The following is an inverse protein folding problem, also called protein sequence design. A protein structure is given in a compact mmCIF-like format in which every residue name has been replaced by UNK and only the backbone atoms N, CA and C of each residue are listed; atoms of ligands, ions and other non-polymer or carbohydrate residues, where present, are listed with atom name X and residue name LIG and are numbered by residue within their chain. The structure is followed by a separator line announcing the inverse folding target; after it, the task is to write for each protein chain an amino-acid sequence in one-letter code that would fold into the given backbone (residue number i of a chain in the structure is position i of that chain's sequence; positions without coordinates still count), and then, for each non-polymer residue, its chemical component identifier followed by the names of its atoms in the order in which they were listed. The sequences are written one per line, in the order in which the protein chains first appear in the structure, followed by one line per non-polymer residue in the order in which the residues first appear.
data_IF_725975965630
#
_entry.id   IF_725975965630
#
_cell.length_a   1.000
_cell.length_b   1.000
_cell.length_c   1.000
_cell.angle_alpha   90.00
_cell.angle_beta   90.00
_cell.angle_gamma   90.00
#
_symmetry.space_group_name_H-M   'P 1'
#
loop_
_entity.id
_entity.type
_entity.pdbx_description
1 polymer ?
#
# COMPACT_ATOMS: atom_id res chain seq x y z
N UNK A 1 28.15 1.23 43.89
CA UNK A 1 27.00 -0.28 43.98
C UNK A 1 27.62 -1.08 42.80
N UNK A 2 27.68 -0.75 41.37
CA UNK A 2 28.13 -1.35 40.58
C UNK A 2 29.77 -1.68 40.27
N UNK A 3 30.45 -0.93 41.07
CA UNK A 3 32.17 -1.79 41.60
C UNK A 3 32.42 -2.82 42.02
N UNK A 4 31.00 -2.95 43.35
CA UNK A 4 31.43 -3.73 44.41
C UNK A 4 30.55 -4.92 43.88
N UNK A 5 29.68 -4.84 42.98
CA UNK A 5 29.09 -6.05 41.92
C UNK A 5 29.85 -6.32 41.42
N UNK A 6 30.63 -5.70 40.59
CA UNK A 6 31.54 -6.31 39.46
C UNK A 6 32.71 -6.92 40.49
N UNK A 7 33.30 -6.78 41.66
CA UNK A 7 33.89 -7.00 42.42
C UNK A 7 33.75 -8.21 42.90
N UNK A 8 32.61 -8.57 43.40
CA UNK A 8 32.08 -10.07 43.98
C UNK A 8 31.84 -10.77 42.53
N UNK A 9 31.31 -10.78 41.40
CA UNK A 9 30.96 -11.78 40.31
C UNK A 9 32.42 -11.86 39.91
N UNK A 10 33.47 -10.83 39.94
CA UNK A 10 35.32 -11.44 39.33
C UNK A 10 35.82 -12.54 40.16
N UNK A 11 35.48 -12.79 41.37
CA UNK A 11 36.28 -13.68 42.06
C UNK A 11 35.76 -14.88 41.55
N UNK A 12 36.89 -16.09 41.10
CA UNK A 12 37.11 -17.24 40.74
C UNK A 12 35.50 -18.13 41.87
N UNK A 13 35.48 -17.96 42.94
CA UNK A 13 34.20 -18.56 43.92
C UNK A 13 32.93 -18.27 43.39
N UNK A 14 32.93 -16.88 43.14
CA UNK A 14 31.23 -16.65 42.52
C UNK A 14 31.56 -16.15 41.03
N UNK A 15 32.45 -16.72 40.71
CA UNK A 15 32.39 -16.25 39.00
C UNK A 15 30.97 -16.95 38.31
N UNK A 16 30.46 -16.21 37.67
CA UNK A 16 29.09 -16.75 36.38
C UNK A 16 29.61 -17.42 35.29
N UNK A 17 29.87 -18.83 35.28
CA UNK A 17 30.31 -19.84 33.94
C UNK A 17 28.82 -19.50 33.28
N UNK A 18 29.01 -18.48 32.31
CA UNK A 18 27.89 -18.45 31.08
C UNK A 18 28.27 -19.63 30.67
N UNK A 19 29.17 -20.77 30.58
CA UNK A 19 29.27 -21.92 29.43
C UNK A 19 28.46 -23.05 30.07
N UNK A 20 27.98 -23.23 31.47
CA UNK A 20 27.42 -24.20 32.05
C UNK A 20 26.38 -23.79 31.82
N UNK A 21 25.83 -22.83 31.18
CA UNK A 21 24.04 -23.03 31.21
C UNK A 21 23.45 -22.89 29.25
N UNK A 22 24.46 -23.50 28.84
CA UNK A 22 23.97 -23.54 27.25
C UNK A 22 23.31 -24.91 26.74
N UNK A 23 22.80 -24.57 26.19
CA UNK A 23 21.58 -25.59 25.71
C UNK A 23 22.76 -26.67 25.12
N UNK A 24 23.85 -25.64 23.69
CA UNK A 24 24.37 -26.71 23.23
C UNK A 24 25.27 -27.49 24.29
N UNK A 25 25.51 -27.54 25.30
CA UNK A 25 26.09 -28.41 25.69
C UNK A 25 25.04 -29.92 26.85
N UNK A 26 24.17 -29.90 26.61
CA UNK A 26 23.15 -30.67 27.08
C UNK A 26 22.58 -31.51 25.78
N UNK A 27 23.21 -32.93 25.48
CA UNK A 27 22.48 -33.83 24.46
C UNK A 27 20.90 -34.22 25.02
N UNK A 28 20.62 -34.15 23.70
CA UNK A 28 19.01 -34.36 23.22
C UNK A 28 18.50 -32.83 24.00
N UNK A 29 18.89 -31.79 24.57
CA UNK A 29 18.38 -31.28 25.17
C UNK A 29 16.68 -30.42 24.53
N UNK A 30 16.53 -30.79 23.34
CA UNK A 30 15.50 -30.57 22.28
C UNK A 30 14.27 -31.59 22.91
N UNK A 31 14.27 -32.95 23.37
CA UNK A 31 13.87 -33.53 24.00
C UNK A 31 12.79 -32.93 25.43
N UNK A 32 13.54 -32.47 25.64
CA UNK A 32 13.16 -31.87 27.31
C UNK A 32 12.87 -30.63 27.11
N UNK A 33 12.64 -29.67 25.63
CA UNK A 33 12.03 -28.66 25.31
C UNK A 33 10.58 -29.33 24.82
N UNK A 34 10.23 -29.87 23.98
CA UNK A 34 9.20 -30.38 23.47
C UNK A 34 8.48 -31.10 24.46
N UNK A 35 8.35 -30.89 25.68
CA UNK A 35 7.47 -31.17 27.01
C UNK A 35 6.72 -29.76 27.08
N UNK A 36 7.19 -29.14 26.50
CA UNK A 36 6.23 -27.20 26.61
C UNK A 36 5.71 -27.34 25.32
N UNK A 37 4.81 -27.77 24.79
CA UNK A 37 3.87 -27.76 23.75
C UNK A 37 2.78 -26.58 23.98
N UNK A 38 3.62 -25.29 23.63
CA UNK A 38 2.99 -24.19 24.05
C UNK A 38 1.22 -24.38 23.24
N UNK A 39 0.34 -24.64 23.86
CA UNK A 39 -1.20 -24.68 23.23
C UNK A 39 -1.01 -24.15 21.77
N UNK A 40 -1.41 -24.59 20.92
CA UNK A 40 -1.68 -24.24 19.24
C UNK A 40 -2.17 -23.83 18.78
N UNK A 41 -3.07 -22.56 19.17
CA UNK A 41 -3.55 -21.79 18.67
C UNK A 41 -3.30 -20.17 18.62
N UNK A 42 -2.00 -20.33 19.74
CA UNK A 42 -0.90 -18.82 19.07
C UNK A 42 -0.18 -18.79 18.02
N UNK A 43 0.22 -20.33 17.31
CA UNK A 43 1.15 -20.58 16.34
C UNK A 43 0.32 -20.76 14.96
N UNK A 44 -0.87 -20.97 15.10
CA UNK A 44 -2.42 -20.91 13.75
C UNK A 44 -2.46 -19.38 13.60
N UNK A 45 -2.52 -18.09 14.75
CA UNK A 45 -3.07 -17.05 14.58
C UNK A 45 -1.63 -16.46 13.91
N UNK A 46 -0.70 -16.41 14.39
CA UNK A 46 0.42 -16.49 13.86
C UNK A 46 1.06 -16.48 12.24
N UNK A 47 0.75 -17.92 12.17
CA UNK A 47 0.60 -18.12 10.50
C UNK A 47 -0.13 -17.53 9.63
N UNK A 48 -1.43 -17.21 9.86
CA UNK A 48 -2.70 -16.36 9.18
C UNK A 48 -2.46 -14.73 9.04
N UNK A 49 -1.50 -14.40 10.25
CA UNK A 49 -1.32 -13.00 10.23
C UNK A 49 -0.25 -13.03 9.34
N UNK A 50 1.20 -13.95 9.30
CA UNK A 50 1.88 -13.64 8.51
C UNK A 50 1.71 -13.98 6.90
N UNK A 51 0.86 -14.77 6.42
CA UNK A 51 0.01 -14.82 5.04
C UNK A 51 -0.79 -14.00 5.23
N UNK A 52 -1.51 -12.88 5.41
CA UNK A 52 -1.90 -11.59 5.04
C UNK A 52 -1.14 -10.43 4.99
N UNK A 53 -0.13 -10.63 5.99
CA UNK A 53 1.13 -9.77 5.74
C UNK A 53 1.45 -9.52 4.27
N UNK A 54 1.57 -11.06 4.00
CA UNK A 54 2.58 -11.35 2.44
C UNK A 54 1.57 -10.65 1.40
N UNK A 55 0.41 -11.09 1.77
CA UNK A 55 -0.43 -10.79 0.73
C UNK A 55 -0.78 -9.23 0.42
N UNK A 56 -0.92 -8.59 1.17
CA UNK A 56 -0.69 -7.48 1.48
C UNK A 56 0.63 -6.27 0.68
N UNK A 57 1.61 -7.22 1.06
CA UNK A 57 3.12 -7.04 0.17
C UNK A 57 2.94 -7.24 -1.46
N UNK A 58 2.26 -8.47 -1.33
CA UNK A 58 2.31 -8.59 -2.96
C UNK A 58 1.17 -7.74 -3.54
N UNK A 59 0.31 -7.14 -2.82
CA UNK A 59 -0.20 -6.44 -3.21
C UNK A 59 0.35 -4.68 -3.82
N UNK A 60 0.51 -4.19 -2.72
CA UNK A 60 1.52 -3.10 -2.91
C UNK A 60 2.61 -3.32 -3.58
N UNK A 61 3.25 -4.40 -3.85
CA UNK A 61 4.00 -4.49 -5.04
C UNK A 61 3.58 -4.72 -5.96
N UNK A 62 2.69 -5.22 -6.55
CA UNK A 62 1.83 -4.78 -8.11
C UNK A 62 1.55 -3.75 -8.15
N UNK A 63 1.14 -2.76 -7.26
CA UNK A 63 0.84 -1.59 -7.50
C UNK A 63 2.23 -0.86 -8.02
N UNK A 64 3.11 -0.99 -7.30
CA UNK A 64 4.66 -0.30 -7.72
C UNK A 64 5.03 -0.71 -9.29
N UNK A 65 5.12 -1.81 -9.28
CA UNK A 65 5.31 -2.51 -10.72
C UNK A 65 4.44 -0.97 -11.65
N UNK A 66 3.17 -1.56 -11.45
CA UNK A 66 2.47 -0.76 -12.67
C UNK A 66 2.44 0.39 -12.99
N UNK A 67 3.33 1.57 -11.91
CA UNK A 67 4.01 2.40 -11.54
C UNK A 67 4.97 3.08 -12.61
N UNK A 68 6.28 1.84 -12.27
CA UNK A 68 7.68 1.67 -12.50
C UNK A 68 8.00 2.24 -14.37
N UNK A 69 6.90 1.91 -14.88
CA UNK A 69 7.46 2.14 -16.31
C UNK A 69 6.81 3.58 -16.94
N UNK A 70 6.54 4.44 -15.43
CA UNK A 70 5.52 5.28 -15.69
C UNK A 70 7.06 6.41 -15.37
N UNK A 71 8.28 5.88 -14.56
CA UNK A 71 9.27 6.50 -14.29
C UNK A 71 10.26 6.90 -14.56
N UNK A 72 10.70 8.26 -14.55
CA UNK A 72 11.96 8.22 -15.17
C UNK A 72 13.17 6.84 -15.15
N UNK A 73 13.47 6.82 -16.34
CA UNK A 73 14.75 5.58 -16.00
C UNK A 73 15.88 5.21 -15.29
N UNK A 74 16.29 6.33 -14.64
CA UNK A 74 17.16 6.82 -13.61
C UNK A 74 16.47 6.43 -12.23
N UNK A 75 15.28 6.94 -12.23
CA UNK A 75 14.32 6.79 -10.76
C UNK A 75 14.07 4.85 -10.93
N UNK A 76 13.93 4.48 -12.01
CA UNK A 76 13.81 3.34 -12.44
C UNK A 76 14.97 1.89 -12.00
N UNK A 77 16.17 2.53 -12.26
CA UNK A 77 17.50 1.96 -12.08
C UNK A 77 18.16 1.86 -10.92
N UNK A 78 17.72 2.78 -10.11
CA UNK A 78 17.62 3.28 -8.44
C UNK A 78 16.63 2.50 -7.90
N UNK A 79 15.22 2.40 -7.81
CA UNK A 79 14.37 1.56 -7.48
C UNK A 79 14.58 0.20 -8.02
N UNK A 80 15.15 -0.35 -8.89
CA UNK A 80 15.65 -1.80 -8.87
C UNK A 80 16.74 -1.98 -8.29
N UNK A 81 18.07 -1.42 -8.14
CA UNK A 81 19.00 -1.66 -7.21
C UNK A 81 18.85 -1.88 -5.57
N UNK A 82 18.04 -0.82 -5.38
CA UNK A 82 17.24 -0.82 -4.10
C UNK A 82 16.89 -2.17 -3.72
N UNK A 83 15.95 -2.29 -4.50
CA UNK A 83 15.09 -4.13 -4.54
C UNK A 83 16.22 -4.74 -4.58
N UNK A 84 17.50 -5.27 -5.41
CA UNK A 84 18.63 -5.76 -5.42
C UNK A 84 19.28 -6.43 -4.13
N UNK A 85 19.45 -4.92 -3.94
CA UNK A 85 20.25 -4.89 -2.66
C UNK A 85 19.97 -4.40 -1.07
N UNK A 86 18.65 -5.03 -1.42
CA UNK A 86 17.65 -4.67 0.36
C UNK A 86 18.42 -3.36 0.91
N UNK A 87 18.15 -2.19 -0.08
CA UNK A 87 18.22 -0.92 0.31
C UNK A 87 19.76 -0.42 0.70
N UNK A 88 20.89 -1.33 0.80
CA UNK A 88 22.15 -1.19 1.24
C UNK A 88 22.70 -0.28 -0.04
N UNK A 89 23.00 1.41 0.62
CA UNK A 89 23.35 2.34 -0.17
C UNK A 89 24.74 2.17 -0.61
N UNK A 90 25.81 2.08 0.29
CA UNK A 90 27.18 1.84 -0.21
C UNK A 90 27.25 0.94 -1.41
N UNK A 91 26.38 -0.50 -1.02
CA UNK A 91 26.72 -1.61 -2.35
C UNK A 91 26.21 -1.09 -3.36
N UNK A 92 25.08 -0.12 -3.59
CA UNK A 92 24.55 0.43 -4.57
C UNK A 92 25.74 1.36 -5.17
N UNK A 93 26.07 2.27 -4.23
CA UNK A 93 26.78 3.03 -4.50
C UNK A 93 28.63 2.80 -5.31
N UNK A 94 28.81 1.49 -4.79
CA UNK A 94 30.04 0.53 -5.21
C UNK A 94 29.29 0.38 -6.81
N UNK A 95 28.32 -0.58 -6.85
CA UNK A 95 28.10 -1.39 -8.04
C UNK A 95 27.84 0.39 -8.83
N UNK A 96 27.36 1.17 -8.65
CA UNK A 96 27.03 2.33 -10.17
C UNK A 96 28.64 3.15 -10.18
N UNK A 97 29.61 3.44 -8.93
CA UNK A 97 30.76 3.85 -9.69
C UNK A 97 30.38 5.51 -9.78
N UNK A 98 31.38 6.24 -9.16
CA UNK A 98 31.38 7.64 -9.41
C UNK A 98 30.45 8.37 -8.37
N UNK A 99 29.72 7.83 -7.77
CA UNK A 99 28.89 7.97 -6.87
C UNK A 99 28.71 7.87 -5.15
N UNK A 100 28.40 9.11 -4.57
CA UNK A 100 28.98 8.29 -3.05
C UNK A 100 27.68 8.16 -2.26
N UNK A 101 27.47 6.98 -1.58
CA UNK A 101 26.21 6.61 -0.64
C UNK A 101 25.22 7.44 -0.88
N UNK A 102 25.72 8.94 -0.06
CA UNK A 102 25.32 9.83 0.34
C UNK A 102 24.34 10.43 -0.88
N UNK A 103 25.03 10.31 -1.86
CA UNK A 103 24.21 11.08 -3.76
C UNK A 103 23.19 9.85 -3.55
N UNK A 104 23.53 8.31 -3.66
CA UNK A 104 22.44 7.79 -3.28
C UNK A 104 21.22 7.34 -2.68
N UNK A 105 21.50 8.10 -1.38
CA UNK A 105 20.57 8.07 -0.94
C UNK A 105 19.47 9.47 -0.95
N UNK A 106 19.99 10.51 -1.09
CA UNK A 106 19.50 11.42 -1.92
C UNK A 106 18.71 11.21 -3.06
N UNK A 107 19.13 10.25 -3.57
CA UNK A 107 17.79 10.09 -5.13
C UNK A 107 17.30 9.05 -4.66
N UNK A 108 17.84 8.63 -3.93
CA UNK A 108 16.19 7.49 -3.38
C UNK A 108 15.45 8.29 -2.83
N UNK A 109 15.84 9.15 -1.86
CA UNK A 109 14.56 9.81 -1.24
C UNK A 109 13.53 11.19 -2.36
N UNK A 110 14.31 11.49 -3.28
CA UNK A 110 13.50 12.04 -4.27
C UNK A 110 12.98 11.38 -4.99
N UNK A 111 13.06 9.56 -5.43
CA UNK A 111 11.93 9.03 -6.03
C UNK A 111 11.45 8.55 -5.26
N UNK A 112 11.34 8.77 -3.27
CA UNK A 112 9.95 8.19 -2.87
C UNK A 112 9.34 9.03 -2.67
N UNK A 113 9.69 10.73 -2.85
CA UNK A 113 8.42 11.83 -2.73
C UNK A 113 8.03 11.79 -4.31
N UNK A 114 8.30 11.58 -5.35
CA UNK A 114 8.12 11.72 -6.47
C UNK A 114 6.99 10.24 -6.32
N UNK A 115 7.14 9.25 -5.91
CA UNK A 115 6.03 8.14 -5.53
C UNK A 115 5.07 8.84 -4.62
N UNK A 116 5.19 9.24 -4.13
CA UNK A 116 4.32 10.01 -2.99
C UNK A 116 3.06 10.61 -3.62
N UNK A 117 3.96 11.91 -4.30
CA UNK A 117 3.47 13.03 -4.94
C UNK A 117 2.31 11.88 -6.00
N UNK A 118 2.74 11.44 -6.70
CA UNK A 118 2.01 10.14 -7.72
C UNK A 118 1.08 9.62 -7.18
N UNK A 119 0.64 8.77 -6.32
CA UNK A 119 -0.34 8.37 -5.14
C UNK A 119 -1.33 9.26 -4.55
N UNK A 120 -0.99 10.55 -4.09
CA UNK A 120 -1.87 11.52 -3.52
C UNK A 120 -2.08 12.14 -4.30
N UNK A 121 -1.93 12.34 -5.74
CA UNK A 121 -2.31 12.83 -6.95
C UNK A 121 -3.79 11.69 -7.48
N UNK A 122 -3.48 10.88 -7.43
CA UNK A 122 -3.86 9.43 -8.11
C UNK A 122 -5.63 9.24 -6.99
N UNK A 123 -5.28 9.37 -5.46
CA UNK A 123 -6.09 9.54 -4.41
C UNK A 123 -6.96 10.77 -4.46
N UNK A 124 -6.37 11.83 -4.98
CA UNK A 124 -7.20 12.82 -5.09
C UNK A 124 -8.15 12.94 -6.42
N UNK A 125 -7.48 12.19 -7.31
CA UNK A 125 -8.10 11.43 -8.51
C UNK A 125 -9.71 10.74 -8.35
N UNK A 126 -9.22 9.72 -7.58
CA UNK A 126 -10.44 8.72 -6.87
C UNK A 126 -11.06 9.50 -6.37
N UNK A 127 -10.63 10.11 -5.06
CA UNK A 127 -11.85 11.09 -4.43
C UNK A 127 -12.54 11.97 -5.23
N UNK A 128 -12.37 12.57 -6.03
CA UNK A 128 -13.47 13.34 -7.70
C UNK A 128 -13.95 12.11 -8.39
N UNK A 129 -13.72 10.94 -8.24
CA UNK A 129 -14.76 9.96 -9.07
C UNK A 129 -15.41 9.41 -8.29
N UNK A 130 -14.89 9.07 -6.51
CA UNK A 130 -16.01 8.67 -5.57
C UNK A 130 -16.99 9.91 -5.30
N UNK A 131 -16.56 10.88 -5.15
CA UNK A 131 -17.62 11.73 -5.01
C UNK A 131 -18.88 12.34 -6.09
N UNK A 132 -17.99 11.55 -7.02
CA UNK A 132 -19.65 11.46 -8.39
C UNK A 132 -20.22 10.30 -7.97
N UNK A 133 -20.53 9.57 -6.45
CA UNK A 133 -21.48 8.93 -6.24
C UNK A 133 -22.53 9.58 -5.29
N UNK A 134 -23.09 10.92 -6.22
CA UNK A 134 -24.53 11.17 -5.91
C UNK A 134 -25.66 10.28 -5.88
N UNK A 135 -25.64 9.77 -4.62
CA UNK A 135 -26.63 8.92 -4.24
C UNK A 135 -27.62 9.75 -3.84
N UNK A 136 -28.66 10.52 -5.19
CA UNK A 136 -29.81 11.18 -5.08
C UNK A 136 -31.03 10.44 -4.15
N UNK A 137 -30.85 10.43 -3.42
CA UNK A 137 -32.01 9.47 -2.75
C UNK A 137 -33.38 10.50 -2.40
N UNK A 138 -34.07 10.75 -4.18
CA UNK A 138 -34.90 11.85 -3.63
C UNK A 138 -34.91 11.91 -6.02
N UNK A 139 -35.86 10.73 -5.94
CA UNK A 139 -36.53 11.02 -7.30
C UNK A 139 -36.21 10.81 -8.60
N UNK A 140 -35.02 10.69 -9.03
CA UNK A 140 -33.98 10.55 -10.25
C UNK A 140 -34.32 8.66 -10.39
N UNK A 141 -34.84 8.35 -12.01
CA UNK A 141 -35.31 7.19 -12.31
C UNK A 141 -34.00 6.54 -12.85
N UNK A 142 -34.16 5.16 -12.56
CA UNK A 142 -32.31 4.36 -13.03
C UNK A 142 -32.10 4.86 -14.24
N UNK A 143 -32.88 4.75 -15.57
CA UNK A 143 -32.54 5.64 -16.61
C UNK A 143 -31.91 6.93 -16.88
N UNK A 144 -32.37 8.02 -15.99
CA UNK A 144 -32.09 9.11 -16.06
C UNK A 144 -30.52 9.47 -15.20
N UNK A 145 -30.39 8.52 -14.22
CA UNK A 145 -28.93 8.16 -13.39
C UNK A 145 -27.77 7.52 -14.35
N UNK A 146 -28.66 7.01 -15.21
CA UNK A 146 -27.49 6.30 -16.43
C UNK A 146 -26.92 7.05 -17.59
N UNK A 147 -28.30 8.05 -17.85
CA UNK A 147 -28.05 9.05 -19.03
C UNK A 147 -27.05 10.14 -18.41
N UNK A 148 -26.99 10.14 -16.94
CA UNK A 148 -26.34 11.54 -15.85
C UNK A 148 -24.84 10.78 -16.27
N UNK A 149 -24.50 9.83 -15.92
CA UNK A 149 -23.52 9.08 -16.23
C UNK A 149 -22.78 9.09 -16.96
N UNK A 150 -23.01 8.50 -18.41
CA UNK A 150 -22.96 8.36 -19.47
C UNK A 150 -22.38 9.92 -19.95
N UNK A 151 -23.49 11.05 -19.59
CA UNK A 151 -22.54 12.49 -20.09
C UNK A 151 -21.77 12.98 -19.48
N UNK A 152 -21.17 12.66 -18.10
CA UNK A 152 -20.24 13.48 -17.14
C UNK A 152 -19.22 12.67 -17.13
N UNK A 153 -19.31 11.01 -17.11
CA UNK A 153 -17.84 9.83 -16.40
C UNK A 153 -17.58 9.71 -18.08
N UNK A 154 -18.73 8.92 -18.66
CA UNK A 154 -17.82 8.87 -19.65
C UNK A 154 -17.73 9.75 -21.14
N UNK A 155 -18.38 10.87 -20.76
CA UNK A 155 -18.07 12.27 -21.62
C UNK A 155 -19.03 11.94 -23.17
N UNK A 156 -19.82 10.65 -23.10
CA UNK A 156 -20.28 10.76 -23.97
C UNK A 156 -21.50 11.84 -25.17
N UNK A 157 -21.29 11.92 -26.59
CA UNK A 157 -22.92 12.69 -26.76
C UNK A 157 -24.01 12.24 -26.53
N UNK A 158 -24.96 12.88 -27.06
CA UNK A 158 -26.09 12.55 -26.83
C UNK A 158 -26.83 11.41 -27.82
N UNK A 159 -26.18 11.40 -28.96
CA UNK A 159 -26.31 10.71 -30.03
C UNK A 159 -25.55 9.06 -29.51
N UNK A 160 -24.72 9.02 -29.37
CA UNK A 160 -23.74 8.19 -28.45
C UNK A 160 -24.33 7.62 -27.26
N UNK A 161 -25.15 8.75 -26.81
CA UNK A 161 -25.89 7.75 -25.54
C UNK A 161 -27.16 7.09 -26.11
N UNK A 162 -27.82 8.00 -27.10
CA UNK A 162 -29.48 6.99 -27.44
C UNK A 162 -28.58 5.90 -28.14
N UNK A 163 -27.93 5.89 -29.05
CA UNK A 163 -27.13 4.52 -29.54
C UNK A 163 -27.24 3.32 -28.40
N UNK A 164 -26.29 3.26 -27.30
CA UNK A 164 -26.33 2.59 -26.08
C UNK A 164 -27.14 1.92 -25.53
N UNK A 165 -28.58 3.36 -25.14
CA UNK A 165 -29.75 2.81 -24.93
C UNK A 165 -30.53 2.27 -25.65
N UNK A 166 -30.85 2.88 -26.62
CA UNK A 166 -31.59 1.78 -27.87
C UNK A 166 -32.63 3.18 -27.73
N UNK A 167 -32.46 4.16 -27.19
CA UNK A 167 -33.31 5.10 -27.31
C UNK A 167 -33.26 6.69 -28.75
N UNK A 168 -34.18 7.13 -29.05
CA UNK A 168 -34.31 8.24 -29.67
C UNK A 168 -33.55 9.68 -28.72
N UNK A 169 -32.36 10.37 -29.45
CA UNK A 169 -31.80 11.28 -28.87
C UNK A 169 -32.67 11.93 -28.27
N UNK A 170 -33.73 12.83 -29.00
CA UNK A 170 -34.33 13.25 -28.61
C UNK A 170 -35.21 13.22 -27.01
N UNK A 171 -35.57 12.14 -27.10
CA UNK A 171 -35.80 11.16 -25.72
C UNK A 171 -34.76 11.48 -24.69
N UNK A 172 -33.58 11.18 -24.66
CA UNK A 172 -32.21 11.45 -23.92
C UNK A 172 -32.14 12.47 -23.45
N UNK A 173 -32.18 13.72 -24.68
CA UNK A 173 -32.60 15.30 -23.87
C UNK A 173 -33.10 15.33 -23.03
N UNK A 174 -34.84 14.89 -23.02
CA UNK A 174 -35.70 15.66 -22.23
C UNK A 174 -34.58 15.25 -20.88
N UNK A 175 -35.10 13.71 -21.10
CA UNK A 175 -34.69 13.05 -19.60
C UNK A 175 -33.76 13.57 -18.62
N UNK A 176 -32.03 13.99 -19.68
CA UNK A 176 -30.97 14.37 -19.31
C UNK A 176 -31.72 16.31 -18.54
N UNK A 177 -32.63 16.66 -19.26
CA UNK A 177 -33.25 18.04 -19.01
C UNK A 177 -33.83 17.99 -17.77
N UNK A 178 -34.55 17.17 -17.39
CA UNK A 178 -35.46 16.87 -16.40
C UNK A 178 -34.91 16.59 -15.16
N UNK A 179 -33.83 15.60 -15.17
CA UNK A 179 -32.91 15.22 -14.14
C UNK A 179 -31.89 16.21 -13.39
N UNK A 180 -31.70 17.11 -14.75
CA UNK A 180 -30.84 18.34 -14.41
C UNK A 180 -31.37 19.03 -13.13
N UNK A 181 -33.15 19.50 -13.75
CA UNK A 181 -33.94 20.38 -13.47
C UNK A 181 -33.75 20.02 -11.98
N UNK A 182 -34.11 18.71 -11.74
CA UNK A 182 -34.49 17.78 -10.14
C UNK A 182 -32.83 18.42 -9.37
N UNK A 183 -32.08 17.86 -9.77
CA UNK A 183 -30.54 17.84 -9.13
C UNK A 183 -30.26 19.34 -8.55
N UNK A 184 -30.54 20.67 -9.55
CA UNK A 184 -30.36 22.03 -9.49
C UNK A 184 -31.84 21.99 -8.04
N UNK A 185 -32.77 21.64 -8.15
CA UNK A 185 -33.58 22.55 -7.11
C UNK A 185 -33.09 21.80 -5.70
N UNK A 186 -32.68 20.37 -5.55
CA UNK A 186 -32.40 20.22 -4.01
C UNK A 186 -30.70 20.65 -3.33
N UNK A 187 -30.64 21.68 -4.57
CA UNK A 187 -28.88 22.13 -3.92
C UNK A 187 -29.70 23.36 -3.79
N UNK A 188 -30.68 24.11 -3.87
CA UNK A 188 -31.65 25.36 -3.36
C UNK A 188 -31.94 25.16 -1.58
N UNK A 189 -32.20 24.06 -1.10
CA UNK A 189 -33.05 23.57 -0.62
C UNK A 189 -32.49 22.83 0.92
N UNK A 190 -31.18 23.07 0.79
CA UNK A 190 -29.92 22.49 1.65
C UNK A 190 -29.40 23.93 1.70
#
# INVERSE_FOLDING_TARGET
MKAAINAFYSKTRNRFHRSLLRLDGIEDYQEFLLGYELENEEEEQDLVYLEQLEEEKKEKLQKIEKILPHLRKEQQLFLQLCLKYSFNYERIAYYLGGISDYEVSLQVEKTIETLRHIFQSAEKMEKLSSSSKYVVQGEINEQQEEIFRMRYDLQFSFDQIAETLNLNPAVVKKLFIEAHAKIKQTKKTA
#
